data_IF_226082404261
#
_entry.id   IF_226082404261
#
_cell.length_a   1.000
_cell.length_b   1.000
_cell.length_c   1.000
_cell.angle_alpha   90.00
_cell.angle_beta   90.00
_cell.angle_gamma   90.00
#
_symmetry.space_group_name_H-M   'P 1'
#
loop_
_entity.id
_entity.type
_entity.pdbx_description
1 polymer ?
#
# COMPACT_ATOMS: atom_id res chain seq x y z
N UNK A 1 7.42 -0.73 -3.15
CA UNK A 1 7.02 0.18 -2.11
C UNK A 1 8.15 -0.56 -1.31
N UNK A 2 8.74 -0.08 -0.08
CA UNK A 2 9.57 -0.96 1.03
C UNK A 2 8.97 -0.90 2.15
N UNK A 3 8.79 -1.86 2.86
CA UNK A 3 8.51 -2.01 4.54
C UNK A 3 9.86 -1.43 5.59
N UNK A 4 9.96 -0.34 5.56
CA UNK A 4 11.21 0.31 6.38
C UNK A 4 11.18 -0.24 8.08
N UNK A 5 9.40 -0.63 8.67
CA UNK A 5 9.65 -1.05 9.78
C UNK A 5 8.49 -1.22 10.68
N UNK A 6 7.98 -2.31 11.10
CA UNK A 6 6.77 -2.76 11.32
C UNK A 6 6.61 -4.15 10.76
N UNK A 7 5.57 -4.83 11.04
CA UNK A 7 4.75 -6.01 10.22
C UNK A 7 2.69 -5.44 9.92
N UNK A 8 2.83 -6.15 8.61
CA UNK A 8 1.35 -5.89 8.43
C UNK A 8 0.78 -6.77 7.27
N UNK A 9 -0.14 -6.61 6.46
CA UNK A 9 -0.35 -7.60 5.45
C UNK A 9 -0.66 -6.12 4.11
N UNK A 10 0.01 -6.87 3.46
CA UNK A 10 -0.93 -6.13 1.64
C UNK A 10 -1.40 -6.73 1.14
N UNK A 11 -2.73 -6.54 1.00
CA UNK A 11 -3.45 -7.45 -0.27
C UNK A 11 -3.80 -7.13 -1.32
N UNK A 12 -3.55 -7.48 -2.42
CA UNK A 12 -3.37 -7.59 -4.11
C UNK A 12 -4.63 -8.03 -4.36
N UNK A 13 -3.82 -9.21 -4.96
CA UNK A 13 -4.45 -10.32 -5.52
C UNK A 13 -5.04 -11.27 -4.21
N UNK A 14 -4.27 -11.34 -3.41
CA UNK A 14 -3.99 -12.42 -2.25
C UNK A 14 -3.74 -11.77 -0.96
N UNK A 15 -4.43 -12.17 0.08
CA UNK A 15 -3.25 -11.32 1.47
C UNK A 15 -2.15 -12.15 2.05
N UNK A 16 -1.30 -10.96 1.67
CA UNK A 16 0.54 -11.35 2.08
C UNK A 16 0.94 -10.92 3.42
N UNK A 17 1.41 -11.24 4.35
CA UNK A 17 1.97 -10.81 5.08
C UNK A 17 3.16 -10.18 5.05
N UNK A 18 3.54 -9.11 5.86
CA UNK A 18 4.69 -8.27 5.54
C UNK A 18 5.69 -7.60 6.72
N UNK A 19 7.16 -7.85 6.63
CA UNK A 19 7.28 -7.83 7.39
C UNK A 19 8.70 -6.56 7.06
N UNK A 20 9.16 -5.83 8.23
CA UNK A 20 10.41 -4.94 7.38
C UNK A 20 12.01 -5.61 7.25
N UNK A 21 11.81 -4.68 5.56
CA UNK A 21 13.27 -5.10 4.73
C UNK A 21 11.91 -5.67 3.65
N UNK A 22 10.97 -6.03 3.73
CA UNK A 22 10.27 -6.52 2.52
C UNK A 22 9.63 -5.43 1.42
N UNK A 23 10.07 -6.00 -0.03
CA UNK A 23 9.63 -5.04 -1.32
C UNK A 23 8.44 -5.69 -1.88
N UNK A 24 7.57 -4.56 -2.08
CA UNK A 24 6.52 -4.69 -3.10
C UNK A 24 5.79 -4.05 -4.25
N UNK A 25 5.82 -4.71 -4.96
CA UNK A 25 5.56 -4.39 -6.88
C UNK A 25 4.44 -4.33 -6.36
N UNK A 26 3.45 -2.48 -7.31
CA UNK A 26 2.07 -2.67 -6.92
C UNK A 26 2.08 -2.20 -8.58
N UNK A 27 1.75 -3.39 -9.08
CA UNK A 27 1.28 -2.67 -10.25
C UNK A 27 0.16 -1.69 -10.96
N UNK A 28 0.37 -1.13 -12.37
CA UNK A 28 -0.61 0.00 -12.69
C UNK A 28 -2.23 -0.37 -12.59
N UNK A 29 -2.91 0.18 -12.21
CA UNK A 29 -4.08 0.03 -12.25
C UNK A 29 -4.73 -1.31 -10.81
N UNK A 30 -3.41 -1.62 -10.13
CA UNK A 30 -3.57 -2.99 -9.28
C UNK A 30 -4.35 -1.95 -8.06
N UNK A 31 -5.46 -3.19 -7.73
CA UNK A 31 -6.22 -2.62 -6.01
C UNK A 31 -5.25 -3.31 -5.34
N UNK A 32 -4.77 -2.16 -4.32
CA UNK A 32 -4.35 -3.05 -3.15
C UNK A 32 -4.66 -2.07 -1.57
N UNK A 33 -4.09 -2.82 -0.66
CA UNK A 33 -4.68 -2.08 1.00
C UNK A 33 -3.39 -2.68 1.43
N UNK A 34 -3.09 -2.10 2.89
CA UNK A 34 -2.50 -2.28 3.60
C UNK A 34 -3.14 -2.43 4.42
N UNK A 35 -2.69 -2.89 5.93
CA UNK A 35 -3.31 -3.51 6.82
C UNK A 35 -2.37 -3.50 7.88
N UNK A 36 -2.23 -2.75 9.35
CA UNK A 36 -0.77 -2.77 9.85
C UNK A 36 -1.13 -3.48 11.30
N UNK A 37 -0.64 -4.59 11.19
CA UNK A 37 -0.83 -5.27 12.94
C UNK A 37 -0.37 -4.72 14.00
N UNK A 38 1.15 -4.16 13.58
CA UNK A 38 1.78 -3.28 14.92
C UNK A 38 2.04 -1.93 13.63
N UNK A 39 2.51 -0.75 14.96
CA UNK A 39 3.42 0.66 13.70
C UNK A 39 4.36 0.43 13.22
N UNK A 40 3.89 0.17 11.48
CA UNK A 40 4.33 0.02 10.50
C UNK A 40 4.55 1.61 9.64
N UNK A 41 6.21 1.40 9.08
CA UNK A 41 6.34 2.76 7.87
C UNK A 41 6.77 2.01 6.46
N UNK A 42 6.25 2.39 5.84
CA UNK A 42 6.36 2.16 4.78
C UNK A 42 7.18 3.42 3.51
N UNK A 43 8.07 2.79 2.66
CA UNK A 43 8.25 4.03 1.98
C UNK A 43 7.70 3.65 0.28
N UNK A 44 6.71 3.95 -0.17
CA UNK A 44 6.47 4.37 -1.45
C UNK A 44 7.01 5.43 -2.30
N UNK A 45 7.17 4.60 -3.56
CA UNK A 45 8.31 5.42 -4.63
C UNK A 45 7.14 5.00 -5.60
N UNK A 46 6.60 5.97 -6.55
CA UNK A 46 6.15 6.16 -7.81
C UNK A 46 7.30 6.74 -9.09
N UNK A 47 7.07 5.70 -9.81
CA UNK A 47 7.99 6.35 -10.82
C UNK A 47 7.34 7.34 -12.24
N UNK A 48 5.87 7.53 -12.12
CA UNK A 48 5.41 9.10 -12.90
C UNK A 48 5.10 10.10 -11.51
N UNK A 49 5.19 11.44 -12.18
CA UNK A 49 4.30 12.25 -12.07
C UNK A 49 3.23 12.06 -10.75
N UNK A 50 3.09 12.40 -9.88
CA UNK A 50 1.97 12.23 -8.80
C UNK A 50 0.97 13.24 -9.54
N UNK A 51 -0.28 12.63 -9.68
CA UNK A 51 -1.16 13.19 -9.89
C UNK A 51 -2.46 12.86 -9.30
N UNK A 52 -3.53 13.60 -8.87
CA UNK A 52 -4.38 13.22 -7.69
C UNK A 52 -5.43 12.63 -8.48
N UNK A 53 -5.46 12.97 -10.00
CA UNK A 53 -6.92 12.55 -10.79
C UNK A 53 -6.61 11.00 -11.03
N UNK A 54 -5.31 10.19 -10.90
CA UNK A 54 -5.01 9.28 -11.51
C UNK A 54 -5.53 8.64 -9.97
N UNK A 55 -5.75 9.08 -9.17
CA UNK A 55 -6.27 8.03 -7.51
C UNK A 55 -7.66 7.80 -7.65
N UNK A 56 -8.22 6.35 -7.85
CA UNK A 56 -9.40 6.17 -8.09
C UNK A 56 -9.63 5.36 -6.66
N UNK A 57 -10.15 6.08 -5.69
CA UNK A 57 -10.60 5.47 -3.81
C UNK A 57 -12.16 4.87 -4.31
N UNK A 58 -12.23 3.61 -3.93
CA UNK A 58 -13.21 3.01 -3.85
C UNK A 58 -13.92 2.42 -2.92
N UNK A 59 -13.55 2.29 -2.09
CA UNK A 59 -13.76 2.59 -0.64
C UNK A 59 -13.73 3.78 0.11
N UNK A 60 -13.82 4.82 -0.53
CA UNK A 60 -13.60 6.28 0.64
C UNK A 60 -14.71 6.56 1.46
N UNK A 61 -14.85 5.59 2.43
CA UNK A 61 -16.10 5.69 3.37
C UNK A 61 -15.65 6.91 4.67
N UNK A 62 -15.07 7.81 4.14
CA UNK A 62 -14.90 9.19 5.07
C UNK A 62 -16.52 10.07 5.74
N UNK A 63 -17.32 9.01 5.96
CA UNK A 63 -18.72 9.04 6.66
C UNK A 63 -18.28 10.21 7.47
N UNK A 64 -18.63 11.69 7.38
CA UNK A 64 -18.35 13.20 8.08
C UNK A 64 -19.43 12.95 9.25
#
# INVERSE_FOLDING_TARGET
MVVLSGEGYAILEEKQNIQTGDEIVIPKKAVHRLEAIIDMKILEISFRVFDELDIKRLEDDYVR
#
